data_IF_056980595878
#
_entry.id   IF_056980595878
#
_cell.length_a   1.000
_cell.length_b   1.000
_cell.length_c   1.000
_cell.angle_alpha   90.00
_cell.angle_beta   90.00
_cell.angle_gamma   90.00
#
_symmetry.space_group_name_H-M   'P 1'
#
loop_
_entity.id
_entity.type
_entity.pdbx_description
1 polymer ?
#
# COMPACT_ATOMS: atom_id res chain seq x y z
N UNK A 1 6.05 0.21 10.87
CA UNK A 1 6.65 0.04 9.13
C UNK A 1 5.51 1.06 8.26
N UNK A 2 5.77 1.37 7.01
CA UNK A 2 4.63 1.53 6.36
C UNK A 2 5.20 0.57 4.73
N UNK A 3 4.06 1.01 4.15
CA UNK A 3 4.01 0.35 3.01
C UNK A 3 5.09 0.13 2.05
N UNK A 4 5.84 1.31 2.11
CA UNK A 4 6.83 2.06 1.32
C UNK A 4 8.29 0.75 1.90
N UNK A 5 8.05 0.53 3.24
CA UNK A 5 9.09 -0.31 3.79
C UNK A 5 9.48 -1.97 3.22
N UNK A 6 8.11 -2.33 2.31
CA UNK A 6 7.80 -3.70 2.42
C UNK A 6 8.75 -3.52 0.48
N UNK A 7 9.41 -5.04 0.40
CA UNK A 7 9.65 -4.67 -0.65
C UNK A 7 9.29 -5.65 -1.76
N UNK A 8 9.46 -5.65 -2.93
CA UNK A 8 9.06 -6.87 -3.82
C UNK A 8 9.38 -8.32 -3.66
N UNK A 9 7.77 -8.92 -3.78
CA UNK A 9 7.97 -10.30 -3.62
C UNK A 9 7.56 -10.19 -2.02
N UNK A 10 6.81 -9.39 -1.45
CA UNK A 10 6.58 -9.40 -0.01
C UNK A 10 5.15 -9.21 0.02
N UNK A 11 5.14 -9.55 0.87
CA UNK A 11 2.99 -9.68 1.91
C UNK A 11 3.22 -8.86 2.58
N UNK A 12 1.91 -8.47 2.76
CA UNK A 12 1.91 -7.69 4.58
C UNK A 12 0.71 -7.01 4.47
N UNK A 13 -0.24 -6.88 5.84
CA UNK A 13 -1.30 -6.44 6.22
C UNK A 13 -1.08 -5.19 6.83
N UNK A 14 -2.63 -4.77 6.22
CA UNK A 14 -2.77 -3.35 6.40
C UNK A 14 -3.03 -2.88 7.58
N UNK A 15 -2.17 -2.50 8.91
CA UNK A 15 -2.36 -1.98 10.31
C UNK A 15 -3.58 -0.67 10.93
N UNK A 16 -3.27 0.27 9.55
CA UNK A 16 -4.09 1.64 10.04
C UNK A 16 -3.34 2.07 8.76
N UNK A 17 -4.76 3.49 9.17
CA UNK A 17 -4.17 4.24 7.71
C UNK A 17 -3.82 5.49 8.48
N UNK A 18 -2.65 6.54 8.04
CA UNK A 18 -2.01 7.14 9.00
C UNK A 18 -2.51 8.64 8.79
N UNK A 19 -3.34 8.81 7.45
CA UNK A 19 -3.79 9.91 7.38
C UNK A 19 -5.25 10.00 7.07
N UNK A 20 -5.94 11.46 7.32
CA UNK A 20 -7.11 11.66 7.61
C UNK A 20 -7.64 12.24 6.29
N UNK A 21 -9.23 12.51 6.44
CA UNK A 21 -9.55 13.64 5.16
C UNK A 21 -9.35 13.20 3.61
N UNK A 22 -8.86 13.53 2.56
CA UNK A 22 -9.60 13.43 1.04
C UNK A 22 -8.56 11.72 0.81
N UNK A 23 -6.86 11.89 1.32
CA UNK A 23 -6.35 10.90 0.97
C UNK A 23 -6.31 9.64 1.68
N UNK A 24 -6.95 9.63 3.01
CA UNK A 24 -7.23 8.30 3.53
C UNK A 24 -8.86 7.85 2.51
N UNK A 25 -9.62 8.38 2.55
CA UNK A 25 -10.85 8.53 1.80
C UNK A 25 -10.39 7.89 0.66
N UNK A 26 -9.54 8.42 -0.78
CA UNK A 26 -8.70 7.75 -1.56
C UNK A 26 -8.70 6.69 -1.60
N UNK A 27 -7.29 6.43 -0.47
CA UNK A 27 -7.16 4.86 -0.37
C UNK A 27 -8.23 3.61 -0.03
N UNK A 28 -9.05 4.38 1.17
CA UNK A 28 -9.90 3.29 1.64
C UNK A 28 -10.94 3.23 0.05
N UNK A 29 -10.59 3.61 -1.00
CA UNK A 29 -12.07 3.51 -1.98
C UNK A 29 -10.83 2.74 -3.08
N UNK A 30 -9.86 2.65 -2.91
CA UNK A 30 -9.09 1.33 -3.48
C UNK A 30 -9.09 0.28 -2.99
N UNK A 31 -10.01 0.27 -1.70
CA UNK A 31 -9.94 -1.35 -1.05
C UNK A 31 -9.08 -1.37 -0.42
N UNK A 32 -8.65 -0.34 -0.53
CA UNK A 32 -6.83 -0.51 1.24
C UNK A 32 -7.71 -0.78 2.66
N UNK A 33 -8.30 -1.19 2.90
CA UNK A 33 -8.67 -1.00 4.31
C UNK A 33 -7.87 -1.88 5.73
N UNK A 34 -8.10 -1.22 7.05
CA UNK A 34 -7.33 -2.17 7.85
C UNK A 34 -7.55 -3.50 7.69
N UNK A 35 -7.11 -4.49 7.98
CA UNK A 35 -6.72 -6.04 7.64
C UNK A 35 -6.34 -6.72 6.43
N UNK A 36 -6.53 -5.55 5.31
CA UNK A 36 -6.03 -6.04 3.94
C UNK A 36 -4.81 -6.41 3.74
N UNK A 37 -4.63 -7.55 3.01
CA UNK A 37 -3.45 -8.31 2.69
C UNK A 37 -3.08 -7.81 1.35
N UNK A 38 -1.73 -6.68 1.64
CA UNK A 38 -1.20 -6.02 0.23
C UNK A 38 0.21 -7.10 -0.17
N UNK A 39 0.45 -7.30 -1.55
CA UNK A 39 1.76 -8.02 -2.40
C UNK A 39 2.48 -6.69 -2.81
N UNK A 40 3.95 -6.50 -2.68
CA UNK A 40 4.03 -5.67 -3.61
C UNK A 40 4.79 -5.83 -4.80
N UNK A 41 4.54 -6.01 -5.96
CA UNK A 41 4.92 -6.53 -7.17
C UNK A 41 5.57 -5.93 -7.60
N UNK A 42 6.27 -4.59 -7.94
CA UNK A 42 6.91 -3.78 -8.82
C UNK A 42 7.54 -2.54 -8.29
N UNK A 43 8.52 -2.23 -8.30
CA UNK A 43 8.94 -0.78 -8.47
C UNK A 43 8.94 -0.57 -9.35
N UNK A 44 8.90 0.70 -9.87
CA UNK A 44 9.26 1.52 -10.70
C UNK A 44 10.65 2.12 -10.63
N UNK A 45 11.81 1.86 -11.72
CA UNK A 45 12.84 2.27 -11.96
C UNK A 45 13.52 3.10 -10.96
N UNK A 46 12.64 4.24 -10.66
CA UNK A 46 13.27 5.34 -10.01
C UNK A 46 12.64 5.32 -8.74
N UNK A 47 11.45 4.11 -8.71
CA UNK A 47 11.17 4.34 -7.20
C UNK A 47 9.66 4.89 -6.91
N UNK A 48 9.12 4.84 -8.00
CA UNK A 48 7.93 5.77 -7.84
C UNK A 48 6.75 5.60 -9.37
N UNK A 49 5.82 5.07 -9.36
CA UNK A 49 5.04 4.26 -8.51
C UNK A 49 5.51 3.40 -8.35
N UNK A 50 4.77 2.14 -6.86
CA UNK A 50 4.91 1.25 -6.44
C UNK A 50 3.10 0.21 -6.95
N UNK A 51 3.70 -1.53 -7.80
CA UNK A 51 2.78 -1.79 -8.67
C UNK A 51 2.30 -2.73 -7.26
N UNK A 52 0.60 -3.14 -6.63
CA UNK A 52 0.36 -4.19 -5.80
C UNK A 52 -0.39 -4.69 -6.14
N UNK A 53 -0.43 -5.90 -5.10
CA UNK A 53 -1.69 -6.92 -5.84
C UNK A 53 -2.87 -6.42 -4.38
N UNK A 54 -3.90 -6.41 -4.58
CA UNK A 54 -4.87 -5.93 -3.50
C UNK A 54 -6.55 -6.56 -3.89
N UNK A 55 -6.63 -7.71 -3.14
CA UNK A 55 -8.08 -8.44 -3.05
C UNK A 55 -8.37 -8.99 -4.55
N UNK A 56 -7.40 -9.17 -5.30
CA UNK A 56 -7.12 -10.14 -6.21
C UNK A 56 -7.21 -9.09 -7.50
N UNK A 57 -6.89 -8.37 -7.41
CA UNK A 57 -6.40 -6.76 -8.70
C UNK A 57 -5.11 -6.48 -8.17
N UNK A 58 -4.66 -5.70 -9.12
CA UNK A 58 -3.43 -5.05 -9.49
C UNK A 58 -4.04 -3.38 -9.28
N UNK A 59 -3.15 -2.61 -8.77
CA UNK A 59 -2.83 -1.28 -8.85
C UNK A 59 -2.07 -0.79 -8.87
N UNK A 60 -1.56 0.66 -8.95
CA UNK A 60 0.02 1.35 -9.31
C UNK A 60 -0.73 2.16 -7.65
N UNK A 61 0.72 2.79 -6.94
CA UNK A 61 0.06 3.24 -5.42
C UNK A 61 1.23 4.26 -5.64
N UNK A 62 1.45 5.51 -5.52
CA UNK A 62 2.61 6.54 -5.67
C UNK A 62 3.04 6.15 -3.92
N UNK A 63 4.58 6.45 -3.93
CA UNK A 63 4.81 6.85 -2.69
C UNK A 63 4.39 7.15 -1.45
N UNK A 64 3.67 8.57 -1.72
CA UNK A 64 3.16 9.69 -0.96
C UNK A 64 2.09 8.86 -0.10
N UNK A 65 1.47 7.97 -1.27
CA UNK A 65 -0.10 7.22 -0.23
C UNK A 65 0.58 6.46 0.41
N UNK A 66 2.11 5.61 -0.16
CA UNK A 66 2.06 4.29 0.45
C UNK A 66 2.50 4.91 2.02
N UNK A 67 3.26 6.04 1.99
CA UNK A 67 3.70 5.92 3.35
C UNK A 67 2.68 6.44 4.54
N UNK A 68 1.04 6.75 4.11
CA UNK A 68 0.09 6.28 4.65
C UNK A 68 0.11 5.29 5.44
N UNK A 69 0.06 4.37 4.51
CA UNK A 69 -0.50 3.02 5.02
C UNK A 69 0.84 2.40 5.76
N UNK A 70 0.36 2.42 7.25
CA UNK A 70 1.09 1.49 7.64
C UNK A 70 0.43 0.29 8.02
N UNK A 71 1.56 -1.06 8.23
CA UNK A 71 1.68 -2.42 7.50
C UNK A 71 2.47 -3.09 9.03
N UNK A 72 1.85 -4.33 8.44
CA UNK A 72 2.49 -5.15 9.58
C UNK A 72 3.23 -6.31 8.55
N UNK A 73 4.06 -6.87 8.74
CA UNK A 73 5.13 -7.97 7.73
C UNK A 73 4.35 -9.07 8.56
N UNK A 74 4.15 -9.94 7.68
CA UNK A 74 3.54 -11.46 7.96
C UNK A 74 4.90 -12.24 7.59
#
# INVERSE_FOLDING_TARGET
MTLNDIGVGQTCTVKRLNDTGEIRRRIMDMGITKGTEISVLKIAPLGDPIDISVRGYQLSLRRSDAANIEVTQA
#
